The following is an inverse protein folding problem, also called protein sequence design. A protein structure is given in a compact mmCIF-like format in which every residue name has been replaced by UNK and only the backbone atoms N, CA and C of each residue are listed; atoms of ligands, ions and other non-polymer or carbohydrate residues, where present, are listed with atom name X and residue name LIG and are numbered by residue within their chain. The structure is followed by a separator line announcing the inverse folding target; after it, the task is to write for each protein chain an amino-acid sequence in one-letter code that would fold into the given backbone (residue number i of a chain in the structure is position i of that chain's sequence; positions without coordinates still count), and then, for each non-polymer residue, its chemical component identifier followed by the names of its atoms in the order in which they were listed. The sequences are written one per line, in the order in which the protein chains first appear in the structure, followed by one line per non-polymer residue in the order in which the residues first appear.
data_IF_319476700957
#
_entry.id   IF_319476700957
#
_cell.length_a   1.000
_cell.length_b   1.000
_cell.length_c   1.000
_cell.angle_alpha   90.00
_cell.angle_beta   90.00
_cell.angle_gamma   90.00
#
_symmetry.space_group_name_H-M   'P 1'
#
loop_
_entity.id
_entity.type
_entity.pdbx_description
1 polymer ?
#
# COMPACT_ATOMS: atom_id res chain seq x y z
N UNK A 1 92.69 -8.84 30.37
CA UNK A 1 92.84 -8.88 28.96
C UNK A 1 91.58 -8.83 28.42
N UNK A 2 90.50 -7.78 28.60
CA UNK A 2 90.71 -7.03 27.20
C UNK A 2 90.15 -7.63 26.54
N UNK A 3 88.33 -7.33 25.87
CA UNK A 3 88.18 -6.66 24.47
C UNK A 3 88.65 -7.25 23.34
N UNK A 4 87.50 -8.29 22.34
CA UNK A 4 87.12 -7.36 21.41
C UNK A 4 85.73 -7.96 20.81
N UNK A 5 84.36 -7.79 20.54
CA UNK A 5 83.61 -8.67 19.99
C UNK A 5 82.49 -7.24 19.49
N UNK A 6 83.26 -7.30 18.04
CA UNK A 6 82.62 -6.83 16.94
C UNK A 6 81.54 -7.40 16.07
N UNK A 7 80.67 -6.96 16.03
CA UNK A 7 79.24 -6.63 15.30
C UNK A 7 78.33 -7.60 15.91
N UNK A 8 77.53 -6.29 16.40
CA UNK A 8 75.74 -6.65 16.02
C UNK A 8 75.56 -5.21 15.11
N UNK A 9 74.73 -5.65 14.40
CA UNK A 9 74.16 -4.95 13.70
C UNK A 9 72.62 -4.52 14.04
N UNK A 10 72.92 -3.00 14.70
CA UNK A 10 71.57 -2.52 14.93
C UNK A 10 70.18 -2.11 13.92
N UNK A 11 69.24 -2.74 13.70
CA UNK A 11 68.44 -2.86 12.88
C UNK A 11 67.43 -1.41 13.84
N UNK A 12 67.59 -0.07 13.29
CA UNK A 12 66.58 0.44 13.68
C UNK A 12 65.15 0.75 13.52
N UNK A 13 64.51 0.12 14.08
CA UNK A 13 63.03 0.03 13.64
C UNK A 13 62.40 1.81 13.85
N UNK A 14 62.31 2.23 12.66
CA UNK A 14 61.41 3.18 12.73
C UNK A 14 60.11 2.97 13.48
N UNK A 15 59.77 3.61 14.37
CA UNK A 15 58.36 3.98 15.21
C UNK A 15 57.74 4.63 14.20
N UNK A 16 56.96 4.30 12.98
CA UNK A 16 56.01 5.29 12.23
C UNK A 16 54.73 5.51 13.07
N UNK A 17 54.56 6.58 14.38
CA UNK A 17 53.62 6.99 15.13
C UNK A 17 52.31 7.50 14.03
N UNK A 18 51.84 6.52 13.64
CA UNK A 18 50.36 7.24 13.20
C UNK A 18 49.71 8.24 13.87
N UNK A 19 49.43 8.99 13.74
CA UNK A 19 48.43 10.04 14.53
C UNK A 19 47.07 9.43 14.19
N UNK A 20 46.74 9.05 15.45
CA UNK A 20 45.14 8.11 15.66
C UNK A 20 44.46 9.59 15.49
N UNK A 21 43.57 9.84 13.78
CA UNK A 21 42.61 11.02 13.74
C UNK A 21 41.65 10.39 14.33
N UNK A 22 40.99 11.09 15.55
CA UNK A 22 39.63 10.62 15.59
C UNK A 22 38.89 11.10 14.86
N UNK A 23 38.41 9.80 13.95
CA UNK A 23 37.09 9.94 13.37
C UNK A 23 35.95 10.30 14.38
N UNK A 24 35.39 11.34 14.62
CA UNK A 24 34.57 11.79 14.95
C UNK A 24 33.28 11.09 14.32
N UNK A 25 32.73 10.38 15.00
CA UNK A 25 31.43 9.75 15.32
C UNK A 25 30.71 10.92 15.45
N UNK A 26 30.36 11.62 14.52
CA UNK A 26 29.00 12.75 14.56
C UNK A 26 28.05 11.71 14.67
N UNK A 27 27.71 11.59 16.27
CA UNK A 27 26.13 10.99 16.50
C UNK A 27 25.16 11.58 15.93
N UNK A 28 24.80 10.85 14.82
CA UNK A 28 23.45 11.09 13.52
C UNK A 28 22.51 11.58 15.26
N UNK A 29 22.07 12.87 14.84
CA UNK A 29 20.57 13.28 15.63
C UNK A 29 19.85 12.65 15.77
N UNK A 30 18.50 12.95 17.00
CA UNK A 30 17.80 11.60 17.24
C UNK A 30 17.38 11.72 16.05
N UNK A 31 16.69 10.04 15.70
CA UNK A 31 16.06 9.54 14.82
C UNK A 31 14.98 10.45 14.46
N UNK A 32 14.18 10.86 13.61
CA UNK A 32 12.76 11.39 13.20
C UNK A 32 11.67 10.44 13.31
N UNK A 33 11.76 9.12 13.32
CA UNK A 33 11.33 7.95 13.83
C UNK A 33 12.08 7.15 14.72
N UNK A 34 12.06 7.24 15.97
CA UNK A 34 12.68 6.51 16.98
C UNK A 34 11.87 4.88 17.38
N UNK A 35 10.60 5.09 17.13
CA UNK A 35 9.48 4.45 17.88
C UNK A 35 10.00 3.24 16.47
N UNK A 36 9.47 3.73 15.22
CA UNK A 36 9.70 2.84 13.97
C UNK A 36 11.13 2.07 13.53
N UNK A 37 12.32 2.64 14.13
CA UNK A 37 13.71 2.15 14.15
C UNK A 37 14.43 1.33 15.37
N UNK A 38 13.59 0.91 16.32
CA UNK A 38 13.26 0.31 17.21
C UNK A 38 12.33 -0.82 16.78
N UNK A 39 11.29 -0.48 16.65
CA UNK A 39 10.23 -1.69 15.56
C UNK A 39 11.47 -2.86 14.52
N UNK A 40 11.64 -1.74 14.04
CA UNK A 40 12.78 -2.90 13.11
C UNK A 40 13.90 -3.37 13.83
N UNK A 41 14.69 -3.07 14.87
CA UNK A 41 15.72 -3.77 15.35
C UNK A 41 14.93 -4.91 16.17
N UNK A 42 14.17 -4.77 16.89
CA UNK A 42 13.41 -5.75 17.19
C UNK A 42 12.97 -6.55 16.78
N UNK A 43 12.29 -6.19 15.54
CA UNK A 43 11.68 -7.39 14.58
C UNK A 43 13.14 -8.06 14.15
N UNK A 44 14.11 -7.27 13.63
CA UNK A 44 15.33 -8.50 13.12
C UNK A 44 15.66 -9.72 14.10
N UNK A 45 16.43 -9.16 15.36
CA UNK A 45 16.92 -10.31 16.27
C UNK A 45 15.74 -11.42 16.41
N UNK A 46 14.09 -11.00 16.71
CA UNK A 46 13.01 -12.37 16.39
C UNK A 46 13.30 -12.96 15.06
N UNK A 47 13.17 -12.48 13.75
CA UNK A 47 13.35 -12.87 12.41
C UNK A 47 14.55 -13.79 12.41
N UNK A 48 15.68 -12.86 12.26
CA UNK A 48 16.83 -13.93 12.94
C UNK A 48 17.42 -15.22 13.74
N UNK A 49 16.34 -15.11 14.65
CA UNK A 49 16.56 -16.29 15.59
C UNK A 49 15.83 -17.01 15.40
N UNK A 50 14.54 -16.65 14.57
CA UNK A 50 13.67 -17.93 13.88
C UNK A 50 14.21 -18.54 12.97
N UNK A 51 14.97 -17.71 12.12
CA UNK A 51 15.75 -17.96 10.89
C UNK A 51 16.36 -19.46 10.58
N UNK A 52 17.35 -19.25 12.29
CA UNK A 52 18.85 -19.46 12.54
C UNK A 52 18.33 -21.16 13.21
N UNK A 53 16.77 -21.52 13.62
CA UNK A 53 16.20 -22.31 14.11
C UNK A 53 15.56 -23.03 13.16
N UNK A 54 15.32 -23.09 12.19
CA UNK A 54 14.39 -23.78 10.80
C UNK A 54 14.46 -22.91 9.62
N UNK A 55 15.91 -23.98 9.18
CA UNK A 55 17.03 -23.43 7.74
C UNK A 55 15.98 -23.75 6.34
N UNK A 56 14.88 -24.40 6.89
CA UNK A 56 13.76 -24.86 5.60
C UNK A 56 12.68 -23.68 5.18
N UNK A 57 12.54 -22.78 5.91
CA UNK A 57 12.10 -21.86 5.58
C UNK A 57 12.30 -20.61 5.36
N UNK A 58 11.59 -19.92 4.71
CA UNK A 58 12.26 -18.49 3.64
C UNK A 58 12.37 -17.40 5.02
N UNK A 59 13.63 -17.02 4.99
CA UNK A 59 14.12 -16.04 6.26
C UNK A 59 12.96 -14.83 6.19
N UNK A 60 12.63 -14.16 5.12
CA UNK A 60 11.59 -13.61 4.80
C UNK A 60 9.96 -13.57 5.08
N UNK A 61 9.95 -15.08 4.81
CA UNK A 61 8.38 -15.07 5.77
C UNK A 61 8.97 -14.97 7.85
N UNK A 62 9.76 -15.61 7.95
CA UNK A 62 9.96 -15.02 9.57
C UNK A 62 9.79 -13.31 9.80
N UNK A 63 10.59 -13.01 8.92
CA UNK A 63 10.57 -11.17 8.96
C UNK A 63 9.40 -10.63 8.56
N UNK A 64 8.09 -11.12 7.62
CA UNK A 64 7.21 -10.52 7.55
C UNK A 64 6.32 -10.66 8.33
N UNK A 65 6.04 -12.45 8.97
CA UNK A 65 5.40 -13.01 9.84
C UNK A 65 5.54 -12.02 11.28
N UNK A 66 6.99 -11.69 11.66
CA UNK A 66 7.30 -11.08 12.67
C UNK A 66 6.86 -9.51 12.47
N UNK A 67 7.02 -9.05 11.62
CA UNK A 67 6.90 -7.71 11.26
C UNK A 67 4.83 -7.43 11.32
N UNK A 68 4.12 -7.97 11.07
CA UNK A 68 2.44 -8.06 10.87
C UNK A 68 1.78 -8.66 12.47
N UNK A 69 2.63 -9.41 13.34
CA UNK A 69 2.63 -9.68 15.05
C UNK A 69 2.64 -8.52 15.72
N UNK A 70 4.18 -7.78 15.06
CA UNK A 70 4.30 -6.60 16.26
C UNK A 70 3.50 -5.47 15.81
N UNK A 71 2.91 -5.09 14.61
CA UNK A 71 2.30 -3.82 14.16
C UNK A 71 0.76 -4.58 14.77
N UNK A 72 0.30 -5.59 14.66
CA UNK A 72 -0.75 -6.37 15.02
C UNK A 72 -1.38 -6.13 16.84
N UNK A 73 0.56 -6.33 17.75
CA UNK A 73 -0.01 -6.23 18.73
C UNK A 73 0.62 -5.20 19.47
N UNK A 74 0.73 -3.89 18.83
CA UNK A 74 1.13 -2.45 19.06
C UNK A 74 0.16 -1.88 18.81
N UNK A 75 -0.57 -2.03 17.45
CA UNK A 75 -1.99 -0.65 17.33
C UNK A 75 -3.14 -1.51 16.94
N UNK A 76 -3.89 -0.99 17.54
CA UNK A 76 -4.97 -1.34 17.88
C UNK A 76 -6.30 -0.10 16.97
N UNK A 77 -7.00 -1.20 16.28
CA UNK A 77 -8.39 -0.57 15.98
C UNK A 77 -9.36 0.33 16.91
N UNK A 78 -9.24 -1.09 17.97
CA UNK A 78 -10.07 -0.53 18.99
C UNK A 78 -9.97 0.78 19.78
N UNK A 79 -8.57 0.79 20.16
CA UNK A 79 -7.51 2.10 20.46
C UNK A 79 -7.87 3.68 19.61
N UNK A 80 -8.09 3.38 18.35
CA UNK A 80 -8.25 4.40 17.09
C UNK A 80 -9.67 4.39 17.49
N UNK A 81 -10.37 3.66 17.42
CA UNK A 81 -12.14 3.92 17.50
C UNK A 81 -12.48 5.24 18.98
N UNK A 82 -11.91 4.39 20.08
CA UNK A 82 -11.70 5.21 21.17
C UNK A 82 -11.61 6.51 21.28
N UNK A 83 -10.41 6.86 20.88
CA UNK A 83 -9.65 8.16 20.21
C UNK A 83 -10.50 8.88 19.12
N UNK A 84 -11.38 8.42 18.42
CA UNK A 84 -12.05 8.88 17.50
C UNK A 84 -13.67 9.54 18.59
N UNK A 85 -14.17 8.62 19.03
CA UNK A 85 -15.13 8.97 19.56
C UNK A 85 -14.76 10.04 20.91
N UNK A 86 -13.98 10.00 21.42
CA UNK A 86 -13.43 10.96 22.69
C UNK A 86 -13.18 12.25 21.74
N UNK A 87 -12.76 12.54 20.56
CA UNK A 87 -12.57 13.25 19.35
C UNK A 87 -10.91 14.02 19.60
N UNK A 88 -10.60 12.96 19.81
CA UNK A 88 -8.95 13.45 20.22
C UNK A 88 -8.08 13.34 18.95
N UNK A 89 -7.12 14.25 18.52
CA UNK A 89 -6.42 13.98 17.13
C UNK A 89 -5.96 12.59 17.32
N UNK A 90 -6.22 12.01 15.66
CA UNK A 90 -6.26 10.64 15.30
C UNK A 90 -4.60 10.77 14.44
N UNK A 91 -3.92 9.56 15.18
CA UNK A 91 -2.42 9.60 14.14
C UNK A 91 -2.79 9.55 12.53
N UNK A 92 -1.79 10.53 11.93
CA UNK A 92 -1.46 10.41 11.09
C UNK A 92 -0.53 9.90 9.73
N UNK A 93 0.36 9.42 10.52
CA UNK A 93 1.70 8.83 10.24
C UNK A 93 2.22 7.72 11.50
N UNK A 94 2.82 6.77 10.69
CA UNK A 94 3.50 5.66 11.58
C UNK A 94 3.83 5.70 12.95
N UNK A 95 4.62 6.70 13.12
CA UNK A 95 5.45 7.08 14.49
C UNK A 95 4.68 7.65 15.53
N UNK A 96 3.70 8.18 15.05
CA UNK A 96 1.98 8.23 15.76
C UNK A 96 1.66 7.04 16.13
N UNK A 97 1.60 6.56 14.93
CA UNK A 97 0.70 5.05 15.31
C UNK A 97 1.07 4.22 16.75
N UNK A 98 2.14 4.11 16.35
CA UNK A 98 3.08 3.49 16.84
C UNK A 98 3.08 4.00 18.56
N UNK A 99 3.34 5.35 18.48
CA UNK A 99 2.99 6.15 19.98
C UNK A 99 1.86 5.92 20.67
N UNK A 100 0.82 6.36 19.80
CA UNK A 100 -0.53 6.31 19.82
C UNK A 100 -1.45 4.81 20.30
N UNK A 101 -0.43 3.89 20.02
CA UNK A 101 -0.75 2.23 20.04
C UNK A 101 -2.32 2.02 19.20
N UNK A 102 -2.22 3.02 18.23
CA UNK A 102 -3.53 3.13 17.50
C UNK A 102 -3.82 3.54 15.98
N UNK A 103 -4.03 2.43 15.26
CA UNK A 103 -4.24 2.69 14.04
C UNK A 103 -5.99 1.72 13.18
N UNK A 104 -6.36 1.86 12.08
CA UNK A 104 -7.07 1.35 11.30
C UNK A 104 -6.25 0.35 10.27
N UNK A 105 -6.70 -0.70 9.34
CA UNK A 105 -6.62 -1.20 8.47
C UNK A 105 -5.34 -0.56 7.71
N UNK A 106 -5.83 0.53 6.81
CA UNK A 106 -4.67 1.52 5.99
C UNK A 106 -3.63 1.77 7.49
N UNK A 107 -3.12 2.30 8.29
CA UNK A 107 -2.31 2.38 9.06
C UNK A 107 -1.43 1.24 9.11
N UNK A 108 -2.02 -0.03 9.79
CA UNK A 108 -1.76 -1.22 9.84
C UNK A 108 -0.42 -1.11 8.37
N UNK A 109 -1.09 -1.21 7.33
CA UNK A 109 -0.25 -1.78 6.41
C UNK A 109 0.68 -0.68 6.06
N UNK A 110 0.30 1.10 6.53
CA UNK A 110 1.49 1.71 6.24
C UNK A 110 2.37 1.69 7.20
N UNK A 111 2.49 0.80 8.53
CA UNK A 111 3.32 0.37 9.26
C UNK A 111 3.99 -0.69 9.00
N UNK A 112 3.73 -1.37 8.09
CA UNK A 112 3.97 -3.11 7.84
C UNK A 112 5.05 -2.89 6.57
N UNK A 113 4.43 -1.86 5.76
CA UNK A 113 5.20 -1.34 4.79
C UNK A 113 6.36 -0.70 4.93
N UNK A 114 6.48 0.25 5.39
CA UNK A 114 7.80 0.48 6.40
C UNK A 114 9.21 0.14 7.17
N UNK A 115 8.07 -0.55 7.90
CA UNK A 115 9.20 -1.26 8.74
C UNK A 115 9.66 -2.46 7.77
N UNK A 116 8.88 -3.05 6.44
CA UNK A 116 9.00 -4.02 5.79
C UNK A 116 10.36 -3.45 4.73
N UNK A 117 10.35 -2.33 4.12
CA UNK A 117 11.10 -1.56 3.29
C UNK A 117 12.28 -1.23 4.18
N UNK A 118 12.88 -1.18 6.00
CA UNK A 118 13.61 -1.56 6.52
C UNK A 118 14.56 -2.24 6.68
N UNK A 119 13.72 -3.18 6.57
CA UNK A 119 14.04 -5.01 6.71
C UNK A 119 14.91 -5.22 5.07
N UNK A 120 14.64 -4.58 4.54
CA UNK A 120 14.90 -4.87 3.06
C UNK A 120 13.63 -5.83 2.80
N UNK A 121 12.33 -6.29 2.83
CA UNK A 121 11.82 -6.92 2.32
C UNK A 121 11.13 -6.09 0.92
N UNK A 122 10.96 -6.95 -0.07
CA UNK A 122 9.95 -6.54 -0.99
C UNK A 122 8.47 -6.56 -1.22
N UNK A 123 7.47 -5.98 -0.37
CA UNK A 123 6.34 -5.82 -0.23
C UNK A 123 5.44 -4.66 -1.03
N UNK A 124 4.16 -5.09 -0.96
CA UNK A 124 3.27 -3.99 -1.90
C UNK A 124 1.93 -3.82 -0.74
N UNK A 125 1.14 -2.69 -1.07
CA UNK A 125 -0.18 -3.04 -0.37
C UNK A 125 -0.74 -3.75 -1.35
N UNK A 126 -2.28 -4.43 -1.09
CA UNK A 126 -3.59 -5.29 -1.83
C UNK A 126 -4.65 -4.37 -1.04
N UNK A 127 -5.21 -3.63 -1.45
CA UNK A 127 -6.68 -2.95 -1.63
C UNK A 127 -7.80 -3.51 -2.49
N UNK A 128 -8.76 -3.32 -1.65
CA UNK A 128 -10.32 -3.94 -1.15
C UNK A 128 -10.96 -2.68 -1.43
N UNK A 129 -12.12 -2.80 -2.50
CA UNK A 129 -12.80 -1.71 -2.99
C UNK A 129 -14.08 -2.47 -3.06
N UNK A 130 -15.09 -2.23 -1.92
CA UNK A 130 -16.22 -3.32 -1.70
C UNK A 130 -17.16 -2.20 -2.28
N UNK A 131 -18.11 -3.18 -3.14
CA UNK A 131 -18.73 -2.41 -4.12
C UNK A 131 -20.42 -2.58 -3.34
N UNK A 132 -21.16 -1.43 -2.53
CA UNK A 132 -22.42 -1.50 -1.75
C UNK A 132 -23.36 -1.62 -2.62
N UNK A 133 -24.51 -2.01 -2.59
CA UNK A 133 -25.63 -2.13 -3.19
C UNK A 133 -26.05 -0.75 -3.82
N UNK A 134 -25.73 0.18 -2.91
CA UNK A 134 -25.19 1.32 -3.61
C UNK A 134 -23.87 2.46 -3.20
N UNK A 135 -23.79 3.30 -3.95
CA UNK A 135 -22.48 3.91 -3.62
C UNK A 135 -21.77 4.79 -2.29
N UNK A 136 -23.28 5.03 -1.22
CA UNK A 136 -23.17 5.41 -0.55
C UNK A 136 -22.58 4.25 0.74
N UNK A 137 -23.07 2.94 0.50
CA UNK A 137 -22.18 1.63 1.29
C UNK A 137 -21.54 1.00 0.63
N UNK A 138 -20.72 1.73 -0.18
CA UNK A 138 -19.10 1.17 -0.60
C UNK A 138 -18.12 1.49 0.87
N UNK A 139 -17.29 0.12 1.37
CA UNK A 139 -16.26 0.21 2.22
C UNK A 139 -14.71 -0.25 1.38
N UNK A 140 -13.87 -0.21 2.46
CA UNK A 140 -12.36 -0.63 2.08
C UNK A 140 -11.85 -1.40 3.02
N UNK A 141 -11.11 -2.27 2.38
CA UNK A 141 -9.93 -2.98 3.47
C UNK A 141 -8.57 -2.91 2.98
N UNK A 142 -7.82 -2.88 3.44
CA UNK A 142 -6.48 -3.16 2.99
C UNK A 142 -5.21 -4.34 3.16
N UNK A 143 -4.43 -5.02 3.06
CA UNK A 143 -3.21 -5.78 3.05
C UNK A 143 -2.35 -5.73 2.59
N UNK A 144 -1.37 -6.46 2.87
CA UNK A 144 -0.25 -6.37 2.28
C UNK A 144 0.23 -8.19 1.84
N UNK A 145 1.06 -7.80 0.65
CA UNK A 145 1.92 -8.99 0.15
C UNK A 145 3.31 -8.89 0.20
N UNK A 146 3.98 -9.79 0.61
CA UNK A 146 5.72 -9.95 0.25
C UNK A 146 5.71 -10.98 -0.42
N UNK A 147 6.72 -10.44 -1.72
CA UNK A 147 7.62 -11.43 -2.24
C UNK A 147 9.16 -12.30 -1.57
N UNK A 148 8.62 -13.37 -1.86
CA UNK A 148 9.87 -14.32 -1.74
C UNK A 148 9.66 -15.34 -2.38
N UNK A 149 10.85 -16.39 -3.18
CA UNK A 149 11.01 -17.48 -3.42
C UNK A 149 10.24 -17.05 -4.70
N UNK A 150 10.00 -16.16 -5.81
CA UNK A 150 9.21 -16.27 -7.41
C UNK A 150 7.61 -15.87 -7.00
N UNK A 151 7.32 -15.94 -5.82
CA UNK A 151 5.83 -15.63 -5.58
C UNK A 151 5.43 -14.42 -4.67
N UNK A 152 4.41 -14.07 -4.47
CA UNK A 152 3.59 -12.79 -3.69
C UNK A 152 2.77 -13.65 -3.05
N UNK A 153 2.83 -13.19 -1.71
CA UNK A 153 2.31 -14.12 -0.20
C UNK A 153 1.67 -13.43 0.58
N UNK A 154 0.10 -13.02 0.79
CA UNK A 154 -0.38 -12.28 1.34
C UNK A 154 -0.40 -12.67 2.82
N UNK A 155 -0.95 -11.61 3.65
CA UNK A 155 -0.79 -10.97 4.93
C UNK A 155 -2.00 -10.18 4.99
N UNK A 156 -2.94 -10.12 6.06
CA UNK A 156 -3.55 -8.95 6.61
C UNK A 156 -3.14 -8.99 8.12
N UNK A 157 -2.57 -7.78 8.21
CA UNK A 157 -1.69 -6.94 9.33
C UNK A 157 -2.91 -6.61 10.02
N UNK A 158 -4.32 -6.40 9.85
CA UNK A 158 -5.54 -5.79 11.01
C UNK A 158 -5.81 -6.86 11.78
N UNK A 159 -6.35 -8.42 11.08
CA UNK A 159 -6.70 -9.33 11.32
C UNK A 159 -5.50 -10.50 12.32
N UNK A 160 -4.21 -10.22 11.69
CA UNK A 160 -3.09 -11.00 11.73
C UNK A 160 -3.58 -12.47 11.51
N UNK A 161 -3.61 -11.97 9.95
CA UNK A 161 -4.24 -13.44 9.01
C UNK A 161 -2.94 -13.80 8.17
N UNK A 162 -2.89 -15.03 7.78
CA UNK A 162 -2.31 -15.30 6.66
C UNK A 162 -2.97 -16.91 6.40
N UNK A 163 -2.61 -16.92 4.53
CA UNK A 163 -2.85 -17.87 4.24
C UNK A 163 -1.95 -19.08 3.71
N UNK A 164 -1.72 -20.11 5.08
CA UNK A 164 -0.68 -20.94 3.95
C UNK A 164 -2.10 -21.85 3.06
N UNK A 165 -1.02 -22.26 1.68
CA UNK A 165 -1.54 -23.13 0.86
C UNK A 165 -1.65 -24.83 1.36
N UNK A 166 -2.94 -25.45 1.80
CA UNK A 166 -3.01 -26.96 1.84
C UNK A 166 -1.94 -27.77 1.34
N UNK A 167 -1.53 -28.72 1.70
CA UNK A 167 -0.99 -29.76 1.45
C UNK A 167 1.19 -29.17 1.91
N UNK A 168 1.26 -27.59 0.91
CA UNK A 168 2.32 -27.35 1.04
C UNK A 168 3.48 -26.55 2.36
N UNK A 169 4.19 -25.96 1.93
CA UNK A 169 5.14 -25.37 3.24
C UNK A 169 4.35 -24.51 3.77
N UNK A 170 5.13 -24.62 5.29
CA UNK A 170 4.11 -23.71 6.40
C UNK A 170 4.53 -22.10 5.23
N UNK A 171 5.41 -21.44 4.75
CA UNK A 171 5.89 -20.36 4.48
C UNK A 171 5.30 -20.43 2.98
N UNK A 172 4.56 -21.37 2.31
CA UNK A 172 4.08 -21.34 1.17
C UNK A 172 2.31 -21.18 1.19
N UNK A 173 2.42 -19.77 1.47
CA UNK A 173 1.42 -18.53 1.67
C UNK A 173 0.91 -18.56 -0.16
N UNK A 174 -0.84 -18.71 0.16
CA UNK A 174 -1.49 -17.90 -1.20
C UNK A 174 -1.14 -16.48 -1.63
N UNK A 175 -1.31 -15.87 -2.75
CA UNK A 175 -1.56 -14.69 -2.96
C UNK A 175 -3.07 -14.02 -3.46
N UNK A 176 -3.47 -12.47 -3.54
CA UNK A 176 -4.58 -12.50 -3.66
C UNK A 176 -5.60 -13.28 -4.67
N UNK A 177 -4.26 -13.27 -6.08
CA UNK A 177 -5.09 -14.03 -7.29
C UNK A 177 -5.81 -15.66 -6.96
N UNK A 178 -4.59 -16.21 -5.84
CA UNK A 178 -4.92 -17.79 -5.49
C UNK A 178 -6.28 -18.02 -4.55
N UNK A 179 -6.23 -16.71 -3.54
CA UNK A 179 -7.23 -16.67 -2.81
C UNK A 179 -8.62 -16.66 -3.23
N UNK A 180 -9.06 -15.83 -3.99
CA UNK A 180 -10.22 -15.39 -5.05
C UNK A 180 -10.68 -16.11 -5.99
N UNK A 181 -9.69 -17.09 -6.43
CA UNK A 181 -10.00 -18.28 -7.60
C UNK A 181 -10.43 -19.14 -6.14
N UNK A 182 -10.14 -19.80 -5.41
CA UNK A 182 -10.45 -20.84 -4.53
C UNK A 182 -11.21 -20.66 -3.37
N UNK A 183 -12.52 -21.47 -3.64
CA UNK A 183 -14.21 -21.10 -3.19
C UNK A 183 -13.67 -21.44 -1.36
N UNK A 184 -12.40 -22.31 -1.61
CA UNK A 184 -12.02 -23.00 -0.02
C UNK A 184 -10.97 -22.21 0.74
N UNK A 185 -10.69 -20.97 -0.12
CA UNK A 185 -9.57 -20.48 0.93
C UNK A 185 -9.36 -19.74 2.23
N UNK A 186 -10.97 -19.45 2.58
CA UNK A 186 -11.33 -19.35 3.82
C UNK A 186 -10.91 -20.31 4.65
N UNK A 187 -10.80 -21.98 4.12
CA UNK A 187 -10.13 -22.77 5.13
C UNK A 187 -8.52 -22.45 5.51
N UNK A 188 -8.36 -21.90 4.31
CA UNK A 188 -6.73 -21.68 4.93
C UNK A 188 -6.03 -20.92 5.38
N UNK A 189 -7.37 -19.86 6.17
CA UNK A 189 -7.02 -18.57 6.99
C UNK A 189 -6.52 -19.03 8.19
N UNK A 190 -5.16 -18.50 8.69
CA UNK A 190 -4.78 -18.38 10.20
C UNK A 190 -4.21 -17.24 10.64
N UNK A 191 -5.40 -17.38 11.31
CA UNK A 191 -5.99 -15.99 12.14
C UNK A 191 -5.83 -15.60 13.48
N UNK A 192 -5.44 -14.65 14.19
CA UNK A 192 -5.28 -14.47 15.80
C UNK A 192 -6.69 -13.64 16.04
N UNK A 193 -7.48 -14.80 16.61
CA UNK A 193 -9.17 -14.59 17.07
C UNK A 193 -8.86 -14.01 18.05
N UNK A 194 -7.89 -14.26 19.14
CA UNK A 194 -7.33 -14.08 21.18
C UNK A 194 -7.60 -12.03 20.40
N UNK A 195 -7.61 -11.05 19.56
CA UNK A 195 -7.46 -10.73 19.19
C UNK A 195 -9.29 -9.40 19.28
N UNK A 196 -8.98 -8.48 20.56
CA UNK A 196 -10.24 -7.87 20.63
C UNK A 196 -10.99 -7.35 19.84
N UNK A 197 -10.46 -6.59 19.08
CA UNK A 197 -11.09 -6.43 17.79
C UNK A 197 -11.87 -7.18 16.83
N UNK A 198 -11.09 -8.30 16.93
CA UNK A 198 -11.37 -9.04 15.92
C UNK A 198 -12.71 -9.84 16.58
N UNK A 199 -12.62 -9.94 17.90
CA UNK A 199 -14.07 -10.29 18.80
C UNK A 199 -15.01 -9.04 18.82
N UNK A 200 -14.96 -8.14 18.98
CA UNK A 200 -15.76 -6.86 18.37
C UNK A 200 -16.66 -6.77 17.37
N UNK A 201 -15.47 -7.47 15.92
CA UNK A 201 -16.09 -7.59 14.96
C UNK A 201 -17.03 -8.44 14.53
N UNK A 202 -16.67 -9.23 14.71
CA UNK A 202 -17.52 -11.09 14.85
C UNK A 202 -18.29 -10.76 15.82
N UNK A 203 -18.53 -10.53 16.53
CA UNK A 203 -19.68 -9.72 17.66
C UNK A 203 -20.70 -8.91 17.09
N UNK A 204 -20.31 -8.08 16.28
CA UNK A 204 -21.48 -7.13 15.62
C UNK A 204 -21.54 -7.52 14.10
N UNK A 205 -21.41 -9.14 13.55
CA UNK A 205 -21.85 -9.59 12.61
C UNK A 205 -21.12 -9.85 11.54
N UNK A 206 -19.78 -9.00 11.61
CA UNK A 206 -19.23 -8.11 10.51
C UNK A 206 -17.79 -9.54 9.97
N UNK A 207 -18.01 -10.03 8.68
CA UNK A 207 -17.21 -10.62 8.49
C UNK A 207 -15.72 -10.31 7.78
N UNK A 208 -14.68 -10.11 8.93
CA UNK A 208 -12.96 -10.37 8.80
C UNK A 208 -12.53 -10.66 7.46
N UNK A 209 -12.80 -11.51 6.76
CA UNK A 209 -12.50 -12.12 5.51
C UNK A 209 -13.40 -11.65 4.51
N UNK A 210 -14.36 -11.00 4.27
CA UNK A 210 -15.39 -10.54 3.41
C UNK A 210 -14.49 -10.29 1.74
N UNK A 211 -13.73 -10.30 1.88
CA UNK A 211 -12.23 -9.70 0.67
C UNK A 211 -11.87 -10.91 0.07
N UNK A 212 -12.54 -12.20 0.51
CA UNK A 212 -11.92 -13.67 -0.22
C UNK A 212 -13.04 -13.96 -0.96
N UNK A 213 -14.20 -13.39 -0.97
CA UNK A 213 -15.22 -13.85 -1.55
C UNK A 213 -16.28 -13.04 -2.03
N UNK A 214 -16.14 -11.64 -1.93
CA UNK A 214 -17.29 -10.57 -2.14
C UNK A 214 -17.46 -10.62 -3.75
N UNK A 215 -18.89 -10.44 -3.93
CA UNK A 215 -19.14 -10.82 -5.64
C UNK A 215 -18.82 -9.25 -6.51
N UNK A 216 -18.84 -8.18 -5.53
CA UNK A 216 -18.94 -6.63 -6.17
C UNK A 216 -17.04 -6.17 -5.46
N UNK A 217 -15.93 -6.38 -6.17
CA UNK A 217 -14.95 -6.02 -5.47
C UNK A 217 -14.13 -5.62 -6.95
N UNK A 218 -13.03 -4.63 -6.34
CA UNK A 218 -12.35 -3.67 -7.10
C UNK A 218 -11.04 -3.96 -6.23
N UNK A 219 -10.28 -4.68 -6.58
CA UNK A 219 -8.59 -4.75 -6.26
C UNK A 219 -7.56 -4.10 -6.98
N UNK A 220 -7.05 -3.22 -6.16
CA UNK A 220 -5.31 -2.63 -6.45
C UNK A 220 -4.74 -3.37 -5.70
N UNK A 221 -3.28 -3.72 -6.69
CA UNK A 221 -1.75 -4.67 -6.34
C UNK A 221 -0.73 -3.69 -6.31
N UNK A 222 -0.48 -3.16 -5.17
CA UNK A 222 0.79 -1.82 -5.26
C UNK A 222 -0.20 -0.75 -6.24
N UNK A 223 -1.38 -0.26 -5.64
CA UNK A 223 -2.17 1.05 -6.21
C UNK A 223 -2.52 0.48 -7.67
N UNK A 224 -1.83 -0.52 -8.48
CA UNK A 224 -2.32 -0.70 -10.36
C UNK A 224 -3.59 -1.37 -10.00
N UNK A 225 -4.21 -1.15 -10.67
CA UNK A 225 -5.82 -1.52 -11.34
C UNK A 225 -6.80 -0.87 -11.69
N UNK A 226 -8.00 -1.59 -11.25
CA UNK A 226 -9.38 -0.44 -12.12
C UNK A 226 -10.27 -0.70 -11.21
N UNK A 227 -10.54 0.66 -10.63
CA UNK A 227 -11.46 1.51 -9.74
C UNK A 227 -12.78 1.62 -10.63
N UNK A 228 -14.32 0.65 -10.33
CA UNK A 228 -15.29 1.04 -11.09
C UNK A 228 -16.28 2.29 -10.17
N UNK A 229 -16.78 3.25 -10.76
CA UNK A 229 -17.91 4.13 -10.03
C UNK A 229 -19.15 3.59 -10.62
N UNK A 230 -19.92 3.98 -10.09
CA UNK A 230 -21.29 4.60 -10.23
C UNK A 230 -21.88 5.60 -9.94
N UNK A 231 -22.96 5.77 -10.67
CA UNK A 231 -23.66 6.94 -10.32
C UNK A 231 -24.29 7.10 -9.36
N UNK A 232 -23.28 8.58 -8.35
CA UNK A 232 -23.78 8.38 -6.66
C UNK A 232 -24.84 9.74 -6.66
N UNK A 233 -24.82 10.51 -7.81
CA UNK A 233 -25.80 11.66 -7.44
C UNK A 233 -26.64 12.24 -9.11
N UNK A 234 -27.29 12.83 -9.23
CA UNK A 234 -27.91 13.51 -10.29
C UNK A 234 -28.49 14.93 -9.79
N UNK A 235 -27.51 15.72 -11.18
CA UNK A 235 -28.20 17.20 -11.01
C UNK A 235 -28.82 17.10 -12.40
N UNK A 236 -29.98 17.73 -12.22
CA UNK A 236 -31.01 17.45 -13.70
C UNK A 236 -30.62 16.12 -14.23
N UNK A 237 -30.23 16.59 -15.71
CA UNK A 237 -29.66 15.71 -16.55
C UNK A 237 -28.33 15.00 -16.72
N UNK A 238 -27.93 15.95 -15.89
CA UNK A 238 -25.93 15.22 -15.19
C UNK A 238 -26.06 14.37 -14.22
N UNK A 239 -25.12 13.01 -14.37
CA UNK A 239 -24.51 11.98 -13.95
C UNK A 239 -23.21 12.32 -12.98
N UNK A 240 -23.52 12.49 -11.85
CA UNK A 240 -22.71 12.70 -10.91
C UNK A 240 -21.87 11.16 -10.20
N UNK A 241 -20.22 11.03 -10.38
CA UNK A 241 -19.81 9.71 -10.38
C UNK A 241 -18.53 10.31 -9.22
N UNK A 242 -19.18 10.02 -7.66
CA UNK A 242 -18.14 10.41 -7.04
C UNK A 242 -17.17 9.05 -6.33
N UNK A 243 -15.90 9.15 -5.69
CA UNK A 243 -14.97 7.77 -5.56
C UNK A 243 -15.55 7.54 -3.90
N UNK A 244 -16.78 7.20 -3.40
CA UNK A 244 -17.02 7.04 -2.29
C UNK A 244 -16.22 5.80 -1.41
N UNK A 245 -15.45 6.01 -0.42
CA UNK A 245 -15.04 4.83 -0.04
C UNK A 245 -13.46 4.14 -1.27
N UNK A 246 -13.46 4.99 -1.86
CA UNK A 246 -12.54 4.63 -2.82
C UNK A 246 -11.36 5.35 -3.41
N UNK A 247 -10.76 5.21 -4.36
CA UNK A 247 -9.14 6.15 -4.78
C UNK A 247 -10.24 7.34 -5.24
N UNK A 248 -9.62 8.40 -5.53
CA UNK A 248 -9.94 9.95 -6.38
C UNK A 248 -8.66 10.21 -7.05
N UNK A 249 -8.31 9.39 -7.62
CA UNK A 249 -7.14 9.64 -8.36
C UNK A 249 -7.28 8.39 -9.76
N UNK A 250 -6.27 8.89 -10.71
CA UNK A 250 -6.45 8.37 -12.14
C UNK A 250 -4.41 8.21 -12.49
N UNK A 251 -3.92 7.14 -12.57
CA UNK A 251 -2.80 7.32 -13.19
C UNK A 251 -1.44 6.40 -12.20
N UNK A 252 -0.33 6.78 -12.19
CA UNK A 252 0.35 5.98 -11.48
C UNK A 252 0.84 7.38 -10.31
N UNK A 253 0.76 7.46 -9.50
CA UNK A 253 0.98 8.21 -7.91
C UNK A 253 2.54 7.70 -7.03
N UNK A 254 3.26 6.85 -7.66
CA UNK A 254 4.82 5.91 -7.07
C UNK A 254 5.43 5.59 -8.43
N UNK A 255 6.65 6.33 -8.30
CA UNK A 255 7.69 5.32 -9.21
C UNK A 255 8.55 4.52 -8.48
N UNK A 256 8.02 3.03 -8.41
CA UNK A 256 8.17 2.05 -7.95
C UNK A 256 8.10 0.84 -8.45
N UNK A 257 8.70 -0.18 -8.91
CA UNK A 257 8.61 -1.33 -9.95
C UNK A 257 7.11 -2.28 -9.64
N UNK A 258 7.26 -2.03 -7.98
CA UNK A 258 5.66 -2.80 -7.36
C UNK A 258 4.54 -2.42 -7.47
N UNK A 259 4.58 -1.18 -7.97
CA UNK A 259 3.44 0.16 -7.85
C UNK A 259 2.95 0.22 -9.62
N UNK A 260 1.87 0.62 -9.67
CA UNK A 260 1.39 0.93 -11.02
C UNK A 260 0.01 1.62 -10.91
N UNK A 261 -0.13 2.24 -12.06
CA UNK A 261 -1.47 2.95 -12.40
C UNK A 261 -3.04 2.56 -11.88
N UNK A 262 -3.86 3.53 -11.63
CA UNK A 262 -5.42 3.17 -11.25
C UNK A 262 -6.01 4.00 -12.57
N UNK A 263 -6.98 2.87 -13.14
CA UNK A 263 -7.76 2.73 -14.03
C UNK A 263 -9.20 3.60 -13.32
N UNK A 264 -9.69 4.33 -14.20
CA UNK A 264 -11.32 4.82 -13.62
C UNK A 264 -11.90 4.30 -14.78
N UNK A 265 -12.94 3.41 -14.55
CA UNK A 265 -14.21 2.85 -15.11
C UNK A 265 -15.60 3.33 -14.53
N UNK A 266 -16.12 3.99 -15.31
CA UNK A 266 -17.73 4.52 -15.30
C UNK A 266 -18.43 3.24 -15.43
N UNK A 267 -19.20 2.71 -14.91
CA UNK A 267 -20.35 1.81 -15.30
C UNK A 267 -21.85 2.23 -15.08
N UNK A 268 -22.03 1.92 -16.29
CA UNK A 268 -23.67 2.10 -16.98
C UNK A 268 -23.91 3.97 -17.16
N UNK A 269 -22.81 4.53 -18.00
CA UNK A 269 -23.28 5.61 -18.11
C UNK A 269 -24.36 6.27 -19.07
N UNK A 270 -25.32 7.38 -18.92
CA UNK A 270 -25.84 7.80 -19.60
C UNK A 270 -25.36 8.06 -21.32
N UNK A 271 -26.25 7.11 -22.15
CA UNK A 271 -26.27 6.80 -23.36
C UNK A 271 -26.14 8.03 -23.78
N UNK A 272 -26.88 9.22 -23.75
CA UNK A 272 -26.94 10.28 -24.55
C UNK A 272 -26.01 11.29 -23.80
N UNK A 273 -25.06 11.36 -22.84
CA UNK A 273 -24.30 12.30 -22.55
C UNK A 273 -22.97 12.02 -23.14
N UNK A 274 -22.56 13.59 -23.89
CA UNK A 274 -21.79 14.25 -24.83
C UNK A 274 -20.86 15.28 -24.20
N UNK A 275 -20.69 15.37 -23.17
CA UNK A 275 -19.97 16.15 -22.43
C UNK A 275 -19.20 15.05 -21.25
N UNK A 276 -17.75 15.18 -20.65
CA UNK A 276 -17.11 14.84 -19.76
C UNK A 276 -16.91 15.92 -18.74
N UNK A 277 -17.12 16.11 -17.53
CA UNK A 277 -16.46 16.83 -16.69
C UNK A 277 -15.32 16.50 -15.48
N UNK A 278 -14.29 16.91 -15.30
CA UNK A 278 -13.61 16.15 -14.13
C UNK A 278 -13.38 17.57 -12.86
N UNK A 279 -13.99 17.54 -11.86
CA UNK A 279 -13.62 18.25 -10.62
C UNK A 279 -11.94 18.03 -10.52
N UNK A 280 -10.91 19.28 -11.08
CA UNK A 280 -9.31 18.73 -10.33
C UNK A 280 -9.01 19.02 -9.42
N UNK A 281 -8.43 18.62 -8.17
CA UNK A 281 -8.18 18.88 -6.99
C UNK A 281 -6.52 18.96 -7.63
N UNK A 282 -5.64 18.52 -8.20
CA UNK A 282 -4.61 18.15 -8.01
C UNK A 282 -4.08 17.53 -9.34
N UNK A 283 -2.65 17.11 -9.57
CA UNK A 283 -2.10 16.66 -10.45
C UNK A 283 -0.29 16.39 -10.29
N UNK A 284 0.41 15.15 -10.94
CA UNK A 284 1.61 15.39 -10.42
C UNK A 284 2.23 14.58 -11.70
N UNK A 285 3.59 14.83 -12.51
CA UNK A 285 4.07 14.31 -13.24
C UNK A 285 4.26 14.47 -14.78
N UNK A 286 4.45 13.79 -15.86
CA UNK A 286 3.83 14.57 -17.07
C UNK A 286 3.32 13.49 -17.86
N UNK A 287 3.16 13.86 -19.00
CA UNK A 287 2.25 13.12 -20.18
C UNK A 287 0.40 13.89 -19.77
N UNK A 288 -0.38 12.28 -20.21
CA UNK A 288 -1.51 13.11 -20.56
C UNK A 288 -3.07 12.07 -19.61
N UNK A 289 -4.22 12.66 -19.53
CA UNK A 289 -4.99 11.91 -19.03
C UNK A 289 -5.78 11.89 -20.19
N UNK A 290 -5.91 10.13 -20.67
CA UNK A 290 -6.77 9.57 -21.39
C UNK A 290 -8.39 8.93 -21.55
N UNK A 291 -9.13 10.18 -21.84
CA UNK A 291 -10.68 9.62 -21.58
C UNK A 291 -10.89 8.30 -22.79
N UNK A 292 -11.12 7.27 -22.47
CA UNK A 292 -11.81 6.33 -24.03
C UNK A 292 -13.17 6.30 -23.64
N UNK A 293 -13.96 6.74 -24.91
CA UNK A 293 -15.54 6.27 -25.11
C UNK A 293 -15.42 4.80 -25.72
N UNK A 294 -15.49 3.70 -25.45
CA UNK A 294 -15.29 2.40 -26.34
C UNK A 294 -13.75 2.57 -26.71
N UNK A 295 -13.70 2.87 -28.56
CA UNK A 295 -12.54 3.14 -29.12
C UNK A 295 -11.60 4.50 -29.18
N UNK A 296 -12.93 5.30 -28.95
CA UNK A 296 -12.65 6.54 -29.43
C UNK A 296 -11.59 6.83 -28.03
N UNK A 297 -10.72 7.93 -28.53
CA UNK A 297 -9.52 8.13 -27.46
C UNK A 297 -9.21 9.87 -27.42
N UNK A 298 -10.01 10.55 -26.02
CA UNK A 298 -9.03 11.76 -26.68
C UNK A 298 -8.38 12.10 -25.14
N UNK A 299 -7.00 12.48 -25.63
CA UNK A 299 -5.97 12.82 -25.17
C UNK A 299 -5.77 14.42 -24.19
N UNK A 300 -5.54 14.46 -23.40
CA UNK A 300 -5.61 15.84 -22.77
C UNK A 300 -4.48 16.29 -22.20
N UNK A 301 -3.46 16.60 -22.42
CA UNK A 301 -2.02 17.37 -22.09
C UNK A 301 -2.21 17.64 -20.34
N UNK A 302 -1.38 16.83 -19.47
CA UNK A 302 -1.14 17.02 -18.43
C UNK A 302 -0.85 18.86 -18.01
N UNK A 303 -0.37 19.42 -18.94
CA UNK A 303 0.25 20.75 -19.23
C UNK A 303 -0.98 21.64 -19.49
N UNK A 304 -1.93 21.13 -19.79
CA UNK A 304 -3.53 22.07 -20.11
C UNK A 304 -4.99 21.43 -18.69
N UNK A 305 -4.14 20.84 -17.60
CA UNK A 305 -4.54 20.20 -16.63
C UNK A 305 -4.21 21.26 -15.65
N UNK A 306 -5.10 22.53 -15.22
CA UNK A 306 -5.08 22.85 -13.96
C UNK A 306 -5.94 22.44 -12.70
N UNK A 307 -4.89 22.58 -11.42
CA UNK A 307 -5.75 22.29 -9.97
C UNK A 307 -6.52 22.95 -9.40
N UNK A 308 -7.36 22.87 -9.34
CA UNK A 308 -8.92 23.81 -8.77
C UNK A 308 -9.48 23.91 -9.58
N UNK A 309 -9.77 23.57 -10.86
CA UNK A 309 -10.22 24.17 -11.52
C UNK A 309 -11.15 22.20 -12.65
N UNK A 310 -12.42 23.17 -13.23
CA UNK A 310 -12.95 22.11 -13.71
C UNK A 310 -12.30 21.69 -15.20
N UNK A 311 -11.91 20.48 -15.47
CA UNK A 311 -11.75 20.01 -17.12
C UNK A 311 -12.72 19.36 -17.45
N UNK A 312 -13.26 20.30 -18.82
CA UNK A 312 -14.34 19.59 -19.50
C UNK A 312 -13.46 19.60 -20.84
N UNK A 313 -14.33 18.16 -21.57
CA UNK A 313 -14.28 17.59 -22.58
C UNK A 313 -15.34 17.16 -23.43
N UNK A 314 -15.58 17.46 -24.83
CA UNK A 314 -16.54 17.12 -25.96
C UNK A 314 -16.39 15.75 -26.20
N UNK A 315 -17.22 15.15 -26.03
CA UNK A 315 -17.21 13.37 -27.14
C UNK A 315 -17.43 14.04 -28.16
N UNK A 316 -17.16 13.42 -29.22
CA UNK A 316 -17.60 13.57 -30.74
C UNK A 316 -19.25 12.76 -30.87
N UNK A 317 -19.23 11.74 -29.96
CA UNK A 317 -21.02 11.66 -30.83
C UNK A 317 -21.16 11.09 -29.05
N UNK A 318 -22.45 10.84 -29.03
CA UNK A 318 -23.04 9.81 -27.57
C UNK A 318 -22.60 9.14 -26.92
N UNK A 319 -22.11 8.94 -25.91
CA UNK A 319 -21.22 7.62 -25.63
C UNK A 319 -22.46 6.16 -25.84
N UNK A 320 -23.35 5.98 -26.03
CA UNK A 320 -24.45 5.26 -26.38
C UNK A 320 -23.92 3.54 -25.63
N UNK A 321 -24.24 2.91 -25.94
CA UNK A 321 -23.27 1.60 -24.87
C UNK A 321 -22.04 1.52 -24.73
N UNK A 322 -21.32 2.37 -24.83
CA UNK A 322 -20.00 2.13 -24.70
C UNK A 322 -19.49 2.34 -23.23
N UNK A 323 -18.85 2.21 -22.48
CA UNK A 323 -18.14 2.62 -21.47
C UNK A 323 -17.01 3.77 -21.69
N UNK A 324 -16.82 4.44 -20.24
CA UNK A 324 -16.30 5.36 -20.08
C UNK A 324 -14.78 5.35 -19.46
N UNK A 325 -13.99 5.53 -19.93
CA UNK A 325 -12.31 5.07 -18.93
C UNK A 325 -11.73 5.96 -18.75
N UNK A 326 -11.29 6.40 -17.69
CA UNK A 326 -10.25 7.12 -17.73
C UNK A 326 -8.62 6.95 -17.24
N UNK A 327 -8.03 6.98 -17.86
CA UNK A 327 -6.08 6.62 -17.79
C UNK A 327 -5.30 7.64 -17.76
N UNK A 328 -4.51 7.89 -16.97
CA UNK A 328 -3.12 8.55 -17.01
C UNK A 328 -1.82 7.61 -18.06
N UNK A 329 -1.45 8.75 -18.75
CA UNK A 329 -0.51 8.38 -20.16
C UNK A 329 0.78 8.53 -19.73
N UNK A 330 1.90 8.51 -19.02
CA UNK A 330 2.77 9.45 -18.87
C UNK A 330 3.99 9.54 -19.92
N UNK A 331 5.12 10.19 -20.11
CA UNK A 331 5.71 10.18 -21.17
C UNK A 331 6.86 9.53 -21.46
N UNK A 332 7.18 9.13 -19.53
CA UNK A 332 8.20 8.42 -19.48
C UNK A 332 7.48 6.92 -18.85
N UNK A 333 8.04 5.78 -19.40
CA UNK A 333 7.94 4.16 -19.25
C UNK A 333 8.30 4.84 -17.43
N UNK A 334 7.18 4.43 -16.71
CA UNK A 334 7.47 3.63 -15.80
C UNK A 334 7.11 5.32 -14.76
N UNK A 335 7.33 6.38 -14.84
CA UNK A 335 7.10 7.50 -14.42
C UNK A 335 5.83 8.01 -13.41
N UNK A 336 5.67 8.96 -12.78
CA UNK A 336 4.99 9.71 -12.19
C UNK A 336 3.68 10.37 -12.97
N UNK A 337 2.47 9.81 -13.09
CA UNK A 337 1.41 10.66 -13.97
C UNK A 337 0.32 10.48 -13.10
N UNK A 338 -0.20 11.78 -12.23
CA UNK A 338 -1.57 10.95 -12.00
C UNK A 338 -2.44 12.30 -11.50
N UNK A 339 -3.59 12.20 -11.78
CA UNK A 339 -4.92 13.51 -11.87
C UNK A 339 -5.72 13.42 -10.34
N UNK A 340 -6.04 13.67 -9.49
CA UNK A 340 -6.85 13.54 -8.45
C UNK A 340 -7.44 14.58 -8.93
N UNK A 341 -8.92 14.01 -8.34
CA UNK A 341 -10.03 14.30 -8.71
C UNK A 341 -11.02 14.17 -7.34
N UNK A 342 -12.23 15.28 -7.59
CA UNK A 342 -13.51 15.07 -6.43
C UNK A 342 -14.64 14.40 -6.84
N UNK A 343 -14.82 14.88 -8.47
CA UNK A 343 -16.47 13.76 -8.89
C UNK A 343 -15.95 13.96 -9.96
N UNK A 344 -16.11 12.83 -10.58
CA UNK A 344 -16.49 13.22 -12.57
C UNK A 344 -17.80 13.25 -12.93
N UNK A 345 -18.51 14.19 -13.53
CA UNK A 345 -19.84 14.36 -14.49
C UNK A 345 -20.03 13.71 -15.69
N UNK A 346 -21.07 13.50 -16.28
CA UNK A 346 -21.83 13.08 -17.44
C UNK A 346 -23.00 13.61 -17.93
N UNK A 347 -23.02 14.46 -18.97
CA UNK A 347 -24.17 15.39 -19.30
C UNK A 347 -23.91 15.76 -20.75
N UNK A 348 -24.65 16.39 -21.06
CA UNK A 348 -25.23 17.28 -22.55
C UNK A 348 -26.80 16.74 -23.08
#
# INVERSE_FOLDING_TARGET
MICDLRKIRLWVCALVICPVVPMGLQAEGPSKTPLTDRAVEHIRRQAKHMALGCRSLAPEFFSALATANFVQARMSSLNYSILSVEKKKLPTNVEQCLEKEAGICGNHVAAFLEISKRLGLRARPVEFYFRGDKPQKNHSHICAEVFYRGHWRMFDITWGTYFPISGGRRDDLADVSRLRAERRSRDWAVTNQANLWYQQWVASKLDPLEYLDAPQLDILRGGRGTIRLRVSARDGQRELFRPLHQPNFVGRNRAHRDYGPVVVLLENPNPKATVVQLDVLGLAGTGALVIFCGEERHAIPFASIRSGQMLKTQLSQPIGKRSIRLQASPDKVDGVAYVVYREISLGG
#
